data_IF_374733418053
#
_entry.id   IF_374733418053
#
_cell.length_a   1.000
_cell.length_b   1.000
_cell.length_c   1.000
_cell.angle_alpha   90.00
_cell.angle_beta   90.00
_cell.angle_gamma   90.00
#
_symmetry.space_group_name_H-M   'P 1'
#
loop_
_entity.id
_entity.type
_entity.pdbx_description
1 polymer ?
#
# COMPACT_ATOMS: atom_id res chain seq x y z
N UNK A 1 7.98 2.60 16.66
CA UNK A 1 7.12 2.44 16.23
C UNK A 1 7.50 2.73 14.68
N UNK A 2 8.26 3.96 14.34
CA UNK A 2 8.58 4.25 13.26
C UNK A 2 10.00 3.39 12.63
N UNK A 3 10.45 3.05 13.44
CA UNK A 3 11.27 2.26 12.86
C UNK A 3 11.02 0.82 11.76
N UNK A 4 9.80 0.74 11.63
CA UNK A 4 8.87 -0.62 11.14
C UNK A 4 8.70 -0.29 9.68
N UNK A 5 8.21 1.01 9.72
CA UNK A 5 8.13 1.20 8.50
C UNK A 5 9.20 2.30 7.26
N UNK A 6 9.40 1.77 6.02
CA UNK A 6 10.68 2.32 5.45
C UNK A 6 9.43 3.18 4.38
N UNK A 7 8.13 3.69 4.24
CA UNK A 7 7.90 4.97 3.18
C UNK A 7 6.53 5.30 4.02
N UNK A 8 5.92 6.43 3.86
CA UNK A 8 5.35 6.60 4.78
C UNK A 8 4.77 8.21 3.31
N UNK A 9 3.49 8.64 3.44
CA UNK A 9 2.94 9.97 2.86
C UNK A 9 1.74 10.28 3.78
N UNK A 10 1.32 11.23 4.11
CA UNK A 10 1.05 12.37 4.86
C UNK A 10 -0.25 13.16 3.88
N UNK A 11 -1.64 12.87 3.52
CA UNK A 11 -2.62 13.88 3.35
C UNK A 11 -3.99 13.93 3.98
N UNK A 12 -4.37 15.23 4.01
CA UNK A 12 -5.44 15.55 4.78
C UNK A 12 -5.15 15.57 6.24
N UNK A 13 -4.11 15.09 7.21
CA UNK A 13 -4.23 14.63 8.00
C UNK A 13 -3.90 12.95 8.13
N UNK A 14 -4.41 12.13 7.33
CA UNK A 14 -4.59 10.92 7.27
C UNK A 14 -2.44 10.57 6.45
N UNK A 15 -2.44 9.71 7.67
CA UNK A 15 -0.93 8.95 7.46
C UNK A 15 -0.81 7.26 6.77
N UNK A 16 0.02 7.20 5.96
CA UNK A 16 -0.14 5.71 4.93
C UNK A 16 1.06 5.68 5.22
N UNK A 17 1.41 4.94 5.90
CA UNK A 17 3.02 4.05 6.26
C UNK A 17 2.55 2.54 5.44
N UNK A 18 4.16 2.06 4.73
CA UNK A 18 4.19 0.86 4.26
C UNK A 18 5.86 0.56 4.90
N UNK A 19 5.91 -0.80 4.99
CA UNK A 19 6.95 -1.85 4.62
C UNK A 19 6.51 -2.91 3.86
N UNK A 20 8.18 -2.81 3.30
CA UNK A 20 7.43 -3.95 2.28
C UNK A 20 9.17 -4.84 2.41
N UNK A 21 8.29 -6.36 2.32
CA UNK A 21 9.45 -7.16 2.60
C UNK A 21 9.46 -7.91 0.74
N UNK A 22 10.61 -8.51 0.81
CA UNK A 22 10.57 -9.55 -0.53
C UNK A 22 10.45 -11.00 0.08
N UNK A 23 9.43 -11.65 -0.96
CA UNK A 23 9.70 -13.17 0.35
C UNK A 23 9.78 -14.24 -0.69
N UNK A 24 11.20 -14.39 -0.35
CA UNK A 24 11.90 -16.07 -0.90
C UNK A 24 11.51 -16.90 -1.43
N UNK A 25 10.24 -17.49 -0.12
CA UNK A 25 9.55 -18.82 0.27
C UNK A 25 8.40 -18.75 -1.09
N UNK A 26 7.84 -17.54 -1.60
CA UNK A 26 7.06 -17.07 -2.32
C UNK A 26 7.49 -17.15 -3.45
N UNK A 27 8.38 -16.48 -3.66
CA UNK A 27 9.38 -16.68 -5.33
C UNK A 27 9.89 -17.96 -5.93
N UNK A 28 10.00 -17.67 -6.96
CA UNK A 28 10.77 -18.63 -7.94
C UNK A 28 11.34 -17.55 -9.00
N UNK A 29 12.82 -17.39 -8.70
CA UNK A 29 13.61 -17.07 -9.17
C UNK A 29 13.88 -17.43 -10.67
N UNK A 30 14.22 -18.61 -10.71
CA UNK A 30 14.06 -19.41 -12.24
C UNK A 30 13.06 -19.38 -13.23
N UNK A 31 11.70 -18.96 -12.73
CA UNK A 31 10.38 -18.73 -13.41
C UNK A 31 10.24 -17.98 -13.63
N UNK A 32 10.63 -16.48 -13.15
CA UNK A 32 10.59 -14.84 -13.46
C UNK A 32 9.46 -14.75 -12.79
N UNK A 33 9.10 -15.62 -11.36
CA UNK A 33 7.77 -15.36 -10.82
C UNK A 33 9.03 -14.53 -9.57
N UNK A 34 8.06 -13.50 -8.72
CA UNK A 34 8.98 -12.70 -7.78
C UNK A 34 7.55 -11.83 -6.76
N UNK A 35 7.89 -12.26 -5.41
CA UNK A 35 6.96 -11.98 -4.40
C UNK A 35 7.27 -11.03 -3.45
N UNK A 36 6.06 -10.02 -3.03
CA UNK A 36 6.39 -9.28 -2.25
C UNK A 36 5.49 -9.03 -1.03
N UNK A 37 5.81 -8.88 0.12
CA UNK A 37 4.70 -9.14 1.47
C UNK A 37 4.46 -7.36 1.39
N UNK A 38 3.58 -6.50 1.96
CA UNK A 38 3.65 -5.27 2.52
C UNK A 38 2.56 -4.87 3.36
N UNK A 39 3.18 -4.28 4.65
CA UNK A 39 2.74 -4.14 5.47
C UNK A 39 2.38 -2.32 5.39
N UNK A 40 1.03 -2.38 5.61
CA UNK A 40 0.05 -0.61 5.80
C UNK A 40 -0.38 -0.29 6.91
N UNK A 41 -0.18 0.69 7.14
CA UNK A 41 -0.74 1.14 8.45
C UNK A 41 -1.20 2.27 8.12
N UNK A 42 -3.04 2.80 8.24
CA UNK A 42 -3.07 4.11 7.83
C UNK A 42 -3.55 4.64 8.98
N UNK A 43 -3.67 5.51 9.71
CA UNK A 43 -3.21 6.78 10.86
C UNK A 43 -4.41 7.71 10.15
N UNK A 44 -5.22 7.75 11.61
CA UNK A 44 -5.80 9.21 11.68
C UNK A 44 -5.50 10.41 12.21
N UNK A 45 -4.60 11.06 12.21
CA UNK A 45 -4.44 12.35 12.31
C UNK A 45 -5.33 13.83 12.40
N UNK A 46 -6.26 13.69 11.49
CA UNK A 46 -7.08 14.61 11.81
C UNK A 46 -7.82 14.91 13.03
N UNK A 47 -9.09 15.64 12.92
CA UNK A 47 -9.87 15.96 14.36
C UNK A 47 -11.21 15.28 13.78
N UNK A 48 -11.36 14.62 12.68
CA UNK A 48 -13.11 14.34 11.98
C UNK A 48 -12.81 12.66 12.12
N UNK A 49 -14.11 11.91 12.04
CA UNK A 49 -14.52 10.75 11.26
C UNK A 49 -14.06 10.66 9.99
N UNK A 50 -13.08 9.13 9.75
CA UNK A 50 -13.04 9.17 8.32
C UNK A 50 -13.45 7.16 8.02
N UNK A 51 -13.73 7.26 6.57
CA UNK A 51 -14.32 5.68 6.35
C UNK A 51 -13.37 6.12 5.02
N UNK A 52 -12.68 4.65 5.14
CA UNK A 52 -11.63 4.19 3.37
C UNK A 52 -13.09 3.36 2.89
N UNK A 53 -13.38 3.80 1.55
CA UNK A 53 -14.07 3.01 0.48
C UNK A 53 -13.60 2.23 -0.61
N UNK A 54 -12.48 3.28 -1.29
CA UNK A 54 -11.91 2.53 -2.31
C UNK A 54 -10.45 2.49 -2.32
N UNK A 55 -9.88 1.75 -2.68
CA UNK A 55 -8.21 1.66 -3.62
C UNK A 55 -8.00 1.42 -4.78
N UNK A 56 -6.88 2.81 -4.77
CA UNK A 56 -6.73 2.39 -6.54
C UNK A 56 -5.02 2.15 -6.13
N UNK A 57 -4.32 1.41 -7.12
CA UNK A 57 -3.06 1.15 -7.42
C UNK A 57 -2.34 1.38 -8.40
N UNK A 58 -1.05 1.72 -8.26
CA UNK A 58 -0.66 1.95 -9.61
C UNK A 58 0.51 0.96 -9.34
N UNK A 59 1.00 -0.14 -10.32
CA UNK A 59 2.15 -1.09 -9.72
C UNK A 59 2.63 -0.72 -11.19
N UNK A 60 4.06 -0.63 -11.56
CA UNK A 60 5.14 -0.53 -12.36
C UNK A 60 6.34 -1.82 -12.18
N UNK A 61 6.64 -2.40 -13.25
CA UNK A 61 7.82 -3.60 -13.63
C UNK A 61 9.00 -3.24 -13.93
N UNK A 62 10.06 -3.61 -13.91
CA UNK A 62 11.19 -3.22 -14.37
C UNK A 62 11.18 -3.34 -15.92
N UNK A 63 10.50 -3.36 -16.77
CA UNK A 63 10.11 -3.25 -18.00
C UNK A 63 9.58 -2.32 -18.48
N UNK A 64 8.55 -1.69 -17.54
CA UNK A 64 8.09 -0.45 -17.59
C UNK A 64 6.39 -0.84 -17.89
N UNK A 65 6.17 -1.71 -17.58
CA UNK A 65 4.36 -2.21 -17.94
C UNK A 65 3.94 -1.46 -16.43
N UNK A 66 2.71 -0.97 -16.87
CA UNK A 66 1.87 -0.67 -15.63
C UNK A 66 0.63 -1.14 -15.36
N UNK A 67 0.46 -1.83 -14.54
CA UNK A 67 -1.21 -2.48 -13.80
C UNK A 67 -1.82 -1.34 -13.44
N UNK A 68 -3.04 -1.56 -12.91
CA UNK A 68 -3.93 -0.60 -11.95
C UNK A 68 -4.71 -1.46 -11.41
N UNK A 69 -5.00 -1.42 -10.39
CA UNK A 69 -5.53 -2.46 -9.37
C UNK A 69 -6.95 -1.39 -8.48
N UNK A 70 -8.19 -1.89 -9.17
CA UNK A 70 -8.86 -0.65 -7.88
C UNK A 70 -9.51 -2.02 -7.56
N UNK A 71 -10.37 -1.52 -6.54
CA UNK A 71 -11.44 -2.06 -5.69
C UNK A 71 -12.16 -1.64 -4.44
N UNK A 72 -13.17 -2.42 -3.40
CA UNK A 72 -13.65 -1.54 -2.47
C UNK A 72 -12.78 -2.11 -1.46
N UNK A 73 -12.24 -1.34 -0.63
CA UNK A 73 -12.01 -1.10 0.80
C UNK A 73 -10.39 -1.68 1.24
N UNK A 74 -9.91 -2.27 1.63
CA UNK A 74 -8.82 -3.40 1.88
C UNK A 74 -8.92 -4.62 2.73
N UNK A 75 -8.60 -5.40 1.90
CA UNK A 75 -8.47 -6.53 2.25
C UNK A 75 -9.89 -7.15 2.74
N UNK A 76 -11.18 -6.98 1.96
CA UNK A 76 -12.40 -6.84 2.13
C UNK A 76 -12.61 -6.16 3.44
N UNK A 77 -11.90 -5.29 3.80
CA UNK A 77 -13.10 -3.98 5.30
C UNK A 77 -12.66 -2.81 4.10
N UNK A 78 -13.86 -1.99 4.96
CA UNK A 78 -14.09 -0.70 4.90
C UNK A 78 -14.05 0.38 5.50
N UNK A 79 -12.45 -0.10 6.90
CA UNK A 79 -12.32 1.09 7.69
C UNK A 79 -12.64 2.51 8.22
N UNK A 80 -13.43 2.21 9.42
CA UNK A 80 -14.00 3.69 9.95
C UNK A 80 -12.92 4.32 11.02
N UNK A 81 -12.11 4.85 10.99
CA UNK A 81 -10.96 5.67 11.91
C UNK A 81 -11.27 6.66 12.80
N UNK A 82 -11.74 6.90 13.70
CA UNK A 82 -11.84 7.47 14.74
C UNK A 82 -10.37 8.63 14.91
N UNK A 83 -10.64 10.06 15.07
CA UNK A 83 -9.61 10.67 15.44
C UNK A 83 -8.56 10.12 16.68
N UNK A 84 -6.82 9.65 16.04
CA UNK A 84 -6.20 9.21 16.56
C UNK A 84 -6.29 7.86 16.79
N UNK A 85 -7.35 7.44 15.75
CA UNK A 85 -7.57 5.56 15.66
C UNK A 85 -6.02 5.40 13.98
N UNK A 86 -5.86 4.02 14.45
CA UNK A 86 -5.59 3.60 13.28
C UNK A 86 -6.04 2.13 13.00
N UNK A 87 -5.38 1.68 11.53
CA UNK A 87 -5.82 0.58 11.09
C UNK A 87 -4.48 -0.13 9.96
N UNK A 88 -4.29 -1.71 10.28
CA UNK A 88 -3.76 -2.29 9.98
C UNK A 88 -3.52 -3.58 9.00
N UNK A 89 -2.95 -3.70 7.71
CA UNK A 89 -3.33 -5.10 6.94
C UNK A 89 -1.77 -5.43 6.29
N UNK A 90 -2.36 -6.48 5.72
CA UNK A 90 -1.25 -7.24 5.42
C UNK A 90 -1.54 -7.31 3.71
N UNK A 91 -0.91 -7.52 2.96
CA UNK A 91 -1.02 -7.72 1.57
C UNK A 91 0.45 -8.26 0.34
N UNK A 92 -0.11 -9.42 -0.74
CA UNK A 92 1.20 -9.18 -1.62
C UNK A 92 1.16 -8.48 -2.83
N UNK A 93 2.31 -8.75 -3.45
CA UNK A 93 2.50 -7.93 -4.75
C UNK A 93 3.74 -9.06 -5.32
N UNK A 94 3.06 -10.00 -6.75
CA UNK A 94 3.68 -10.93 -7.41
C UNK A 94 3.88 -9.76 -8.19
N UNK A 95 4.71 -10.03 -9.04
CA UNK A 95 5.69 -9.12 -10.02
C UNK A 95 6.70 -10.42 -11.50
N UNK A 96 6.50 -10.51 -12.70
CA UNK A 96 7.63 -11.13 -13.30
C UNK A 96 8.77 -10.39 -13.74
N UNK A 97 9.23 -9.67 -12.74
CA UNK A 97 10.77 -9.18 -12.43
C UNK A 97 11.00 -8.89 -11.24
N UNK A 98 12.43 -8.92 -11.54
CA UNK A 98 12.54 -8.67 -9.98
C UNK A 98 13.24 -6.99 -9.12
N UNK A 99 12.58 -6.23 -9.83
CA UNK A 99 12.19 -4.82 -9.62
C UNK A 99 10.92 -4.66 -9.86
N UNK A 100 10.37 -3.28 -9.35
CA UNK A 100 9.47 -2.71 -9.74
C UNK A 100 9.10 -1.38 -8.91
N UNK A 101 7.22 -1.26 -8.93
CA UNK A 101 7.27 -0.11 -7.87
C UNK A 101 5.85 -0.21 -7.60
N UNK A 102 5.37 0.59 -6.28
CA UNK A 102 4.08 0.60 -6.18
C UNK A 102 3.51 1.74 -5.64
N UNK A 103 2.12 2.66 -5.90
CA UNK A 103 2.11 3.94 -5.50
C UNK A 103 0.40 3.73 -5.64
N UNK A 104 -0.32 5.28 -5.50
CA UNK A 104 -1.85 4.91 -5.11
C UNK A 104 -2.54 5.64 -4.87
N UNK A 105 -3.67 5.72 -3.97
CA UNK A 105 -4.39 6.41 -3.89
C UNK A 105 -5.62 5.57 -2.85
N UNK A 106 -5.79 5.87 -1.55
CA UNK A 106 -7.36 5.60 -1.30
C UNK A 106 -8.18 6.73 -1.00
N UNK A 107 -9.21 6.26 -1.52
CA UNK A 107 -10.67 7.02 -1.51
C UNK A 107 -11.32 7.19 -0.06
N UNK A 108 -11.33 8.03 1.07
CA UNK A 108 -12.29 8.08 2.17
C UNK A 108 -13.66 9.11 1.84
N UNK A 109 -14.45 8.97 2.82
CA UNK A 109 -15.43 9.76 2.95
C UNK A 109 -14.99 10.28 4.54
N UNK A 110 -15.54 11.57 4.29
CA UNK A 110 -16.16 12.23 5.61
C UNK A 110 -17.37 11.91 6.33
N UNK A 111 -17.15 13.05 7.81
CA UNK A 111 -18.85 11.95 8.14
C UNK A 111 -20.11 13.17 7.37
N UNK A 112 -19.63 14.06 6.78
CA UNK A 112 -20.38 14.88 5.53
C UNK A 112 -20.58 13.92 4.41
N UNK A 113 -20.24 13.44 4.24
CA UNK A 113 -19.63 12.27 2.63
C UNK A 113 -19.39 12.67 1.92
N UNK A 114 -18.46 14.02 2.04
CA UNK A 114 -17.50 14.14 1.01
C UNK A 114 -16.37 13.71 1.12
N UNK A 115 -16.64 13.29 -0.62
CA UNK A 115 -15.10 12.34 -0.71
C UNK A 115 -13.61 13.10 -0.62
N UNK A 116 -12.48 12.42 -0.42
CA UNK A 116 -11.18 13.10 -0.76
C UNK A 116 -10.11 11.84 -1.12
N UNK A 117 -9.10 12.20 -1.39
CA UNK A 117 -8.01 11.17 -1.90
C UNK A 117 -7.05 11.34 -0.78
N UNK A 118 -6.59 10.11 -0.56
CA UNK A 118 -5.38 10.32 0.50
C UNK A 118 -4.33 9.38 0.03
N UNK A 119 -3.25 9.97 -0.46
CA UNK A 119 -1.93 9.35 -1.03
C UNK A 119 -1.53 7.82 -0.47
N UNK A 120 -0.97 6.87 -0.99
CA UNK A 120 -0.01 5.95 -0.53
C UNK A 120 1.30 6.28 -1.52
N UNK A 121 2.29 6.14 0.19
CA UNK A 121 3.43 6.66 -0.95
C UNK A 121 4.03 5.57 -1.97
N UNK A 122 5.10 6.32 -2.84
CA UNK A 122 5.28 5.18 -3.79
C UNK A 122 6.40 4.78 -2.88
N UNK A 123 6.51 3.17 -3.14
CA UNK A 123 7.52 2.38 -2.57
C UNK A 123 8.58 1.70 -3.57
N UNK A 124 9.31 1.35 -3.54
CA UNK A 124 10.23 -0.03 -4.79
C UNK A 124 9.87 -1.00 -4.20
N UNK A 125 9.75 -2.19 -5.21
CA UNK A 125 9.98 -3.62 -5.07
C UNK A 125 11.24 -3.99 -5.32
N UNK A 126 12.21 -4.50 -4.64
CA UNK A 126 13.39 -4.64 -4.95
C UNK A 126 13.69 -6.02 -4.26
N UNK A 127 13.98 -6.91 -5.45
CA UNK A 127 14.92 -8.05 -4.53
C UNK A 127 16.22 -7.68 -4.29
N UNK A 128 16.62 -8.51 -3.22
CA UNK A 128 18.16 -8.37 -3.10
C UNK A 128 18.82 -9.17 -4.06
N UNK A 129 20.44 -8.28 -4.50
CA UNK A 129 21.10 -8.78 -5.43
C UNK A 129 21.80 -10.51 -5.53
N UNK A 130 21.12 -11.11 -4.07
CA UNK A 130 22.13 -12.29 -3.71
C UNK A 130 20.23 -13.17 -3.92
N UNK A 131 18.97 -12.83 -4.54
CA UNK A 131 18.11 -13.11 -4.55
C UNK A 131 18.26 -13.75 -6.04
N UNK A 132 19.01 -14.81 -6.36
CA UNK A 132 19.04 -16.04 -7.84
C UNK A 132 20.62 -16.52 -7.78
#
# INVERSE_FOLDING_TARGET
MKELFQHAATTDGITVRVAVNFLPEQSQPDADKWFWVYHIRIENGSHEKVQLKTRHWRITDARGMVAHVDGEGVVGEQPLLAPGASHDYVSGCPLETPYGSMEGFYTFVREDGSPFEVRIPFFPLAAPATAG
#
